data_IF_350548638027
#
_entry.id   IF_350548638027
#
_cell.length_a   1.000
_cell.length_b   1.000
_cell.length_c   1.000
_cell.angle_alpha   90.00
_cell.angle_beta   90.00
_cell.angle_gamma   90.00
#
_symmetry.space_group_name_H-M   'P 1'
#
loop_
_entity.id
_entity.type
_entity.pdbx_description
1 polymer ?
#
# COMPACT_ATOMS: atom_id res chain seq x y z
N UNK A 1 -21.71 32.46 3.97
CA UNK A 1 -20.70 31.66 4.42
C UNK A 1 -20.90 30.67 4.69
N UNK A 2 -20.40 29.38 3.46
CA UNK A 2 -20.06 28.33 3.64
C UNK A 2 -19.46 27.51 4.57
N UNK A 3 -20.03 26.42 5.08
CA UNK A 3 -19.23 26.27 6.41
C UNK A 3 -18.32 24.86 6.24
N UNK A 4 -16.90 24.67 6.82
CA UNK A 4 -15.89 23.59 6.15
C UNK A 4 -16.25 22.43 5.88
N UNK A 5 -17.29 22.22 6.79
CA UNK A 5 -17.72 20.96 7.30
C UNK A 5 -18.70 20.36 6.42
N UNK A 6 -19.73 21.38 5.73
CA UNK A 6 -20.48 20.79 5.02
C UNK A 6 -19.97 20.91 3.57
N UNK A 7 -18.71 21.16 3.11
CA UNK A 7 -18.01 21.00 1.78
C UNK A 7 -17.39 19.81 2.17
N UNK A 8 -16.65 19.03 3.37
CA UNK A 8 -16.17 17.71 3.49
C UNK A 8 -16.97 17.34 3.35
N UNK A 9 -18.47 17.31 4.01
CA UNK A 9 -19.26 16.38 3.71
C UNK A 9 -19.60 16.01 2.37
N UNK A 10 -19.97 16.66 1.62
CA UNK A 10 -20.19 17.02 0.19
C UNK A 10 -19.03 16.47 -0.45
N UNK A 11 -17.76 16.13 -0.57
CA UNK A 11 -16.51 15.66 -1.00
C UNK A 11 -16.59 14.05 -1.04
N UNK A 12 -17.21 13.93 0.54
CA UNK A 12 -16.92 12.89 0.89
C UNK A 12 -18.01 11.24 -0.16
N UNK A 13 -19.34 12.49 0.13
CA UNK A 13 -20.59 11.89 -0.66
C UNK A 13 -20.40 11.50 -1.91
N UNK A 14 -19.83 12.78 -2.97
CA UNK A 14 -19.38 12.92 -4.05
C UNK A 14 -18.47 11.44 -4.60
N UNK A 15 -17.58 11.26 -3.53
CA UNK A 15 -16.33 10.03 -3.78
C UNK A 15 -16.62 9.17 -3.30
N UNK A 16 -17.86 8.76 -2.62
CA UNK A 16 -18.45 7.35 -2.37
C UNK A 16 -19.78 7.41 -3.73
N UNK A 17 -20.10 8.36 -4.87
CA UNK A 17 -20.85 7.90 -5.35
C UNK A 17 -20.14 7.36 -6.66
N UNK A 18 -18.91 8.39 -6.86
CA UNK A 18 -17.72 7.64 -8.14
C UNK A 18 -17.16 6.45 -7.61
N UNK A 19 -17.07 6.04 -6.43
CA UNK A 19 -16.83 4.49 -5.63
C UNK A 19 -18.06 3.61 -6.43
N UNK A 20 -18.70 3.88 -6.62
CA UNK A 20 -20.17 2.90 -6.76
C UNK A 20 -20.60 2.82 -8.56
N UNK A 21 -20.01 3.74 -9.20
CA UNK A 21 -20.06 3.87 -10.32
C UNK A 21 -19.29 3.15 -11.00
N UNK A 22 -17.93 3.24 -10.10
CA UNK A 22 -16.47 2.33 -10.81
C UNK A 22 -16.93 1.09 -10.31
N UNK A 23 -17.64 0.50 -9.46
CA UNK A 23 -17.96 -0.44 -9.61
C UNK A 23 -18.46 -1.28 -10.21
N UNK A 24 -19.53 -0.65 -10.38
CA UNK A 24 -20.53 -0.61 -11.45
C UNK A 24 -20.22 -1.11 -12.83
N UNK A 25 -19.65 -0.09 -13.08
CA UNK A 25 -18.51 -0.14 -14.42
C UNK A 25 -17.33 -1.47 -14.23
N UNK A 26 -17.24 -1.97 -13.35
CA UNK A 26 -16.24 -2.85 -13.67
C UNK A 26 -16.75 -4.08 -13.53
N UNK A 27 -17.84 -3.95 -12.59
CA UNK A 27 -19.15 -5.70 -12.65
C UNK A 27 -19.49 -5.78 -14.01
N UNK A 28 -20.12 -4.79 -14.43
CA UNK A 28 -21.18 -4.82 -15.43
C UNK A 28 -20.66 -4.75 -16.77
N UNK A 29 -19.68 -4.27 -17.28
CA UNK A 29 -18.58 -3.94 -18.47
C UNK A 29 -17.14 -4.38 -18.35
N UNK A 30 -16.54 -3.71 -17.48
CA UNK A 30 -15.39 -4.65 -17.81
C UNK A 30 -14.93 -6.11 -17.43
N UNK A 31 -15.45 -6.38 -16.58
CA UNK A 31 -15.33 -7.95 -16.54
C UNK A 31 -15.89 -8.68 -17.82
N UNK A 32 -17.10 -8.43 -18.21
CA UNK A 32 -17.88 -9.01 -18.96
C UNK A 32 -16.82 -8.88 -20.55
N UNK A 33 -16.27 -7.67 -20.79
CA UNK A 33 -15.55 -7.29 -22.14
C UNK A 33 -13.81 -8.35 -21.67
N UNK A 34 -13.40 -8.28 -20.53
CA UNK A 34 -12.35 -8.81 -20.08
C UNK A 34 -12.41 -10.95 -20.81
N UNK A 35 -13.56 -10.93 -20.42
CA UNK A 35 -14.01 -12.55 -19.96
C UNK A 35 -14.31 -13.02 -21.41
N UNK A 36 -14.36 -12.26 -22.22
CA UNK A 36 -14.61 -12.34 -23.78
C UNK A 36 -14.02 -12.29 -24.72
N UNK A 37 -13.14 -11.13 -24.43
CA UNK A 37 -11.68 -10.74 -25.14
C UNK A 37 -10.70 -12.01 -24.79
N UNK A 38 -10.79 -12.35 -23.29
CA UNK A 38 -9.65 -13.88 -22.82
C UNK A 38 -9.64 -15.32 -23.50
N UNK A 39 -11.26 -15.37 -23.94
CA UNK A 39 -11.67 -16.44 -24.81
C UNK A 39 -11.06 -16.43 -25.84
N UNK A 40 -11.90 -15.40 -26.66
CA UNK A 40 -11.13 -15.02 -28.37
C UNK A 40 -9.63 -14.98 -28.62
N UNK A 41 -9.46 -14.44 -27.64
CA UNK A 41 -7.45 -14.05 -27.47
C UNK A 41 -6.66 -15.84 -27.74
N UNK A 42 -7.44 -16.58 -26.40
CA UNK A 42 -6.79 -17.96 -26.49
C UNK A 42 -7.32 -18.93 -27.72
N UNK A 43 -8.78 -18.88 -28.12
CA UNK A 43 -8.97 -19.43 -29.02
C UNK A 43 -8.35 -19.22 -30.47
N UNK A 44 -8.13 -17.87 -30.68
CA UNK A 44 -7.40 -17.23 -32.14
C UNK A 44 -6.43 -17.93 -31.69
N UNK A 45 -5.36 -17.79 -30.74
CA UNK A 45 -4.25 -18.37 -30.73
C UNK A 45 -3.43 -17.13 -30.40
N UNK A 46 -3.58 -16.14 -30.10
CA UNK A 46 -2.87 -15.06 -29.60
C UNK A 46 -2.16 -14.84 -28.51
N UNK A 47 -3.38 -15.69 -27.92
CA UNK A 47 -2.59 -15.86 -26.13
C UNK A 47 -2.73 -17.05 -25.92
N UNK A 48 -1.52 -17.72 -25.50
CA UNK A 48 -1.12 -19.44 -25.40
C UNK A 48 -0.83 -19.33 -23.57
N UNK A 49 -2.41 -20.03 -23.42
CA UNK A 49 -2.18 -19.63 -21.67
C UNK A 49 -2.01 -21.28 -21.58
N UNK A 50 -1.36 -21.65 -20.81
CA UNK A 50 -0.98 -23.67 -19.72
C UNK A 50 -2.43 -23.35 -19.23
N UNK A 51 -2.71 -24.75 -19.76
CA UNK A 51 -4.20 -25.40 -18.59
C UNK A 51 -5.56 -24.69 -18.96
N UNK A 52 -5.48 -23.51 -19.62
CA UNK A 52 -6.61 -22.81 -20.05
C UNK A 52 -8.35 -23.25 -20.14
N UNK A 53 -7.39 -24.88 -21.43
CA UNK A 53 -9.30 -25.43 -21.41
C UNK A 53 -9.35 -26.36 -20.08
N UNK A 54 -8.54 -26.68 -19.35
CA UNK A 54 -9.00 -27.71 -18.10
C UNK A 54 -9.26 -26.46 -17.19
N UNK A 55 -8.61 -25.17 -17.23
CA UNK A 55 -8.81 -24.57 -15.58
C UNK A 55 -8.57 -22.93 -16.33
N UNK A 56 -10.31 -22.53 -16.96
CA UNK A 56 -10.43 -20.85 -17.66
C UNK A 56 -10.44 -20.12 -16.50
N UNK A 57 -11.24 -20.59 -15.58
CA UNK A 57 -11.25 -19.66 -13.70
C UNK A 57 -10.07 -19.06 -13.74
N UNK A 58 -9.27 -19.81 -13.50
CA UNK A 58 -7.94 -19.29 -12.96
C UNK A 58 -7.42 -18.17 -13.34
N UNK A 59 -7.65 -18.11 -14.74
CA UNK A 59 -7.26 -16.77 -15.59
C UNK A 59 -8.18 -15.75 -15.40
N UNK A 60 -9.56 -15.86 -15.11
CA UNK A 60 -11.06 -15.28 -14.97
C UNK A 60 -10.60 -13.96 -13.93
N UNK A 61 -9.74 -15.02 -12.61
CA UNK A 61 -9.88 -14.25 -11.02
C UNK A 61 -8.99 -13.24 -11.51
N UNK A 62 -9.29 -11.73 -12.11
CA UNK A 62 -8.25 -10.80 -12.35
C UNK A 62 -8.91 -9.86 -11.02
N UNK A 63 -7.97 -9.12 -10.70
CA UNK A 63 -8.56 -8.33 -10.31
C UNK A 63 -7.85 -6.84 -10.47
N UNK A 64 -9.35 -6.43 -10.00
CA UNK A 64 -9.28 -4.60 -10.79
C UNK A 64 -9.38 -3.87 -9.73
N UNK A 65 -7.99 -2.86 -10.12
CA UNK A 65 -7.62 -1.79 -9.24
C UNK A 65 -7.93 -0.37 -9.97
N UNK A 66 -9.28 0.35 -9.49
CA UNK A 66 -9.64 1.20 -9.83
C UNK A 66 -8.73 2.54 -9.08
N UNK A 67 -8.89 3.42 -9.82
CA UNK A 67 -8.07 4.75 -9.11
C UNK A 67 -8.50 4.98 -7.86
N UNK A 68 -7.76 4.99 -6.74
CA UNK A 68 -8.08 5.72 -5.70
C UNK A 68 -8.08 7.08 -5.27
N UNK A 69 -8.43 7.61 -4.22
CA UNK A 69 -8.35 8.71 -3.75
C UNK A 69 -7.72 9.01 -2.55
N UNK A 70 -6.55 10.69 -2.75
CA UNK A 70 -6.37 10.94 -1.81
C UNK A 70 -6.87 11.14 -0.36
N UNK A 71 -6.27 10.88 0.36
CA UNK A 71 -6.80 11.01 2.20
C UNK A 71 -7.09 12.48 2.42
N UNK A 72 -7.90 12.66 2.90
CA UNK A 72 -8.68 13.59 3.14
C UNK A 72 -7.74 14.18 4.76
N UNK A 73 -7.30 13.69 5.58
CA UNK A 73 -6.48 14.04 6.70
C UNK A 73 -5.37 13.11 6.63
N UNK A 74 -4.20 12.91 5.63
CA UNK A 74 -3.22 12.13 5.28
C UNK A 74 -2.11 11.99 6.58
N UNK A 75 -2.23 12.35 7.72
CA UNK A 75 -1.48 12.11 8.78
C UNK A 75 -2.25 11.25 9.82
N UNK A 76 -3.54 11.07 9.89
CA UNK A 76 -4.19 10.71 10.71
C UNK A 76 -4.52 9.37 10.21
N UNK A 77 -4.92 9.41 8.55
CA UNK A 77 -5.22 8.22 8.19
C UNK A 77 -4.26 7.37 8.20
N UNK A 78 -2.88 7.85 7.40
CA UNK A 78 -1.50 6.63 7.97
C UNK A 78 -1.22 6.31 9.06
N UNK A 79 -1.72 7.07 10.24
CA UNK A 79 -1.56 6.25 11.15
C UNK A 79 -2.36 5.25 11.71
N UNK A 80 -4.02 5.33 11.24
CA UNK A 80 -4.71 4.45 11.32
C UNK A 80 -4.55 3.01 10.57
N UNK A 81 -4.31 3.67 9.29
CA UNK A 81 -3.55 2.34 8.37
C UNK A 81 -2.48 1.53 8.81
N UNK A 82 -1.69 1.90 9.81
CA UNK A 82 -0.25 1.22 9.97
C UNK A 82 -0.91 0.31 11.53
N UNK A 83 -1.97 1.04 12.11
CA UNK A 83 -2.53 0.11 13.31
C UNK A 83 -3.49 -0.53 12.66
N UNK A 84 -4.22 -0.97 11.77
CA UNK A 84 -5.22 -2.12 11.47
C UNK A 84 -4.53 -2.93 10.71
N UNK A 85 -3.00 -2.48 9.96
CA UNK A 85 -2.45 -3.81 9.26
C UNK A 85 -1.38 -4.19 10.83
N UNK A 86 -1.08 -3.69 11.88
CA UNK A 86 -0.83 -3.91 12.86
C UNK A 86 -1.68 -5.44 13.82
N UNK A 87 -2.75 -4.65 13.51
CA UNK A 87 -3.77 -5.26 14.28
C UNK A 87 -4.03 -6.55 13.88
N UNK A 88 -3.90 -6.49 12.18
CA UNK A 88 -4.74 -7.57 11.40
C UNK A 88 -5.72 -7.42 11.38
N UNK A 89 -6.08 -5.96 10.77
CA UNK A 89 -7.55 -5.96 10.61
C UNK A 89 -7.42 -6.11 9.15
N UNK A 90 -6.69 -5.41 8.24
CA UNK A 90 -6.34 -4.88 7.22
C UNK A 90 -4.83 -5.71 6.71
N UNK A 91 -4.77 -5.69 5.35
CA UNK A 91 -3.45 -6.18 4.88
C UNK A 91 -3.02 -4.92 4.19
N UNK A 92 -1.34 -4.69 3.96
CA UNK A 92 -0.74 -3.87 3.37
C UNK A 92 -0.93 -3.63 1.54
N UNK A 93 -1.73 -4.99 1.20
CA UNK A 93 -2.48 -4.76 -0.10
C UNK A 93 -4.23 -4.41 -0.63
N UNK A 94 -4.82 -4.50 0.72
CA UNK A 94 -5.62 -3.43 0.57
C UNK A 94 -5.42 -2.25 0.75
N UNK A 95 -4.72 -1.70 1.43
CA UNK A 95 -4.01 -0.22 1.66
C UNK A 95 -3.86 0.35 0.50
N UNK A 96 -2.80 -0.19 -0.11
CA UNK A 96 -2.43 -0.27 -1.61
C UNK A 96 -3.30 0.18 -2.71
N UNK A 97 -4.12 -1.09 -2.95
CA UNK A 97 -5.53 -1.25 -3.39
C UNK A 97 -6.92 0.25 -3.65
N UNK A 98 -6.53 0.33 -1.75
CA UNK A 98 -7.62 1.39 -1.89
C UNK A 98 -7.23 3.12 -1.77
N UNK A 99 -5.72 2.53 -2.26
CA UNK A 99 -4.82 4.27 -3.04
C UNK A 99 -4.55 4.07 -4.68
N UNK A 100 -5.22 3.00 -4.98
CA UNK A 100 -5.22 3.05 -6.37
C UNK A 100 -4.11 1.72 -7.17
N UNK A 101 -2.75 1.73 -6.04
CA UNK A 101 -1.65 1.17 -6.77
C UNK A 101 -1.58 -0.22 -6.44
N UNK A 102 -1.04 -1.35 -6.92
CA UNK A 102 -0.58 -2.60 -6.58
C UNK A 102 0.33 -2.90 -5.96
N UNK A 103 0.68 -3.72 -4.99
CA UNK A 103 1.78 -4.21 -4.25
C UNK A 103 2.59 -4.59 -4.51
N UNK A 104 1.93 -5.85 -5.73
CA UNK A 104 2.90 -6.60 -6.26
C UNK A 104 3.99 -5.77 -7.31
N UNK A 105 3.66 -4.38 -7.97
CA UNK A 105 4.21 -3.07 -8.58
C UNK A 105 5.20 -2.85 -7.53
N UNK A 106 5.09 -2.17 -6.33
CA UNK A 106 5.10 -1.55 -5.12
C UNK A 106 6.15 -2.08 -4.85
N UNK A 107 5.75 -3.63 -4.06
CA UNK A 107 7.18 -3.90 -3.30
C UNK A 107 8.55 -3.96 -4.41
N UNK A 108 8.66 -4.74 -5.46
CA UNK A 108 9.80 -4.50 -6.30
C UNK A 108 10.46 -3.30 -6.06
N UNK A 109 9.82 -1.73 -6.51
CA UNK A 109 10.22 -0.54 -7.20
C UNK A 109 10.80 -0.22 -5.45
N UNK A 110 10.04 -0.43 -4.20
CA UNK A 110 10.38 0.17 -3.51
C UNK A 110 12.05 -0.98 -3.09
N UNK A 111 12.23 -1.95 -3.35
CA UNK A 111 13.53 -3.06 -3.48
C UNK A 111 14.44 -2.46 -4.15
N UNK A 112 13.83 -1.72 -4.99
CA UNK A 112 14.83 -0.91 -6.13
C UNK A 112 15.44 0.66 -6.01
N UNK A 113 14.34 1.09 -4.96
CA UNK A 113 14.82 2.16 -4.43
C UNK A 113 15.67 2.20 -3.35
N UNK A 114 15.57 1.12 -2.39
CA UNK A 114 16.56 0.73 -1.44
C UNK A 114 18.31 0.57 -1.82
N UNK A 115 18.23 -0.19 -2.43
CA UNK A 115 19.37 -0.46 -3.53
C UNK A 115 19.99 0.84 -4.14
N UNK A 116 19.42 1.04 -4.57
CA UNK A 116 19.96 2.67 -5.20
C UNK A 116 20.63 3.52 -4.24
N UNK A 117 19.86 3.81 -3.01
CA UNK A 117 19.80 4.69 -1.99
C UNK A 117 21.18 4.16 -1.21
N UNK A 118 21.53 2.92 -1.31
CA UNK A 118 22.20 2.06 -0.75
C UNK A 118 23.84 2.33 -1.45
N UNK A 119 23.65 2.43 -2.65
CA UNK A 119 24.79 2.30 -3.68
C UNK A 119 25.11 4.11 -3.68
N UNK A 120 24.45 4.80 -3.79
CA UNK A 120 24.45 6.22 -3.76
C UNK A 120 24.84 7.06 -2.25
N UNK A 121 25.03 5.78 -1.23
CA UNK A 121 24.96 6.57 0.37
C UNK A 121 24.07 7.81 0.88
N UNK A 122 23.01 7.62 0.44
CA UNK A 122 21.51 8.50 0.47
C UNK A 122 20.75 7.44 1.56
N UNK A 123 20.66 8.48 2.85
CA UNK A 123 20.15 7.81 4.34
C UNK A 123 18.65 8.22 4.43
N UNK A 124 17.71 7.24 4.20
CA UNK A 124 16.52 7.71 4.76
C UNK A 124 15.74 7.35 5.94
N UNK A 125 14.58 7.76 6.71
CA UNK A 125 14.05 7.37 7.90
C UNK A 125 13.66 5.72 7.70
N UNK A 126 13.95 5.33 6.33
CA UNK A 126 13.16 3.36 6.18
C UNK A 126 14.20 2.99 6.34
N UNK A 127 15.45 3.48 6.64
CA UNK A 127 16.63 2.38 6.62
C UNK A 127 16.69 1.91 8.15
N UNK A 128 16.28 0.60 8.27
CA UNK A 128 16.63 -0.03 9.15
C UNK A 128 18.41 -0.07 10.05
N UNK A 129 19.08 0.74 9.02
CA UNK A 129 20.12 1.05 9.53
C UNK A 129 20.77 2.53 10.66
N UNK A 130 19.87 2.97 10.31
CA UNK A 130 19.96 4.29 10.59
C UNK A 130 19.52 4.16 12.45
N UNK A 131 18.03 2.86 13.24
CA UNK A 131 17.75 2.78 14.00
C UNK A 131 18.67 2.40 14.92
N UNK A 132 19.40 1.51 14.53
CA UNK A 132 20.39 0.61 15.20
C UNK A 132 21.70 1.81 15.57
N UNK A 133 21.80 2.91 15.02
CA UNK A 133 22.95 4.06 15.64
C UNK A 133 22.91 5.64 16.65
N UNK A 134 20.91 5.41 16.37
CA UNK A 134 20.34 5.84 17.71
C UNK A 134 20.33 5.24 19.00
N UNK A 135 20.10 3.77 18.60
CA UNK A 135 20.22 2.83 20.00
C UNK A 135 21.38 2.52 20.91
N UNK A 136 22.56 2.67 19.84
CA UNK A 136 23.95 2.78 20.32
C UNK A 136 24.49 3.91 21.31
N UNK A 137 23.99 5.62 20.92
CA UNK A 137 24.25 6.41 21.24
C UNK A 137 23.80 6.92 22.84
N UNK A 138 22.34 5.71 22.93
CA UNK A 138 21.91 6.66 24.45
C UNK A 138 22.35 5.30 24.80
N UNK A 139 23.14 4.31 24.92
CA UNK A 139 23.74 3.49 26.12
C UNK A 139 24.56 3.61 26.85
N UNK A 140 25.57 4.66 26.42
CA UNK A 140 27.09 4.88 26.47
C UNK A 140 27.25 5.89 27.41
N UNK A 141 26.31 6.53 28.03
CA UNK A 141 25.72 7.77 28.68
C UNK A 141 25.85 7.82 30.29
N UNK A 142 26.00 7.14 31.16
CA UNK A 142 25.68 6.79 32.31
C UNK A 142 26.66 5.67 32.59
N UNK A 143 28.16 5.80 33.12
CA UNK A 143 29.22 5.36 34.50
C UNK A 143 30.05 6.25 34.53
N UNK A 144 29.82 7.62 34.82
CA UNK A 144 31.14 7.96 35.42
C UNK A 144 30.75 7.89 36.64
N UNK A 145 31.79 7.17 37.53
CA UNK A 145 31.50 7.22 38.75
C UNK A 145 31.32 7.96 39.96
N UNK A 146 30.49 8.38 40.74
CA UNK A 146 30.73 8.92 42.31
C UNK A 146 30.76 7.64 43.29
N UNK A 147 31.67 7.51 43.98
CA UNK A 147 31.69 6.47 44.91
C UNK A 147 32.82 6.35 45.44
N UNK A 148 33.34 7.81 46.44
CA UNK A 148 34.22 7.71 47.45
C UNK A 148 33.45 8.51 48.91
N UNK A 149 33.23 7.94 49.72
CA UNK A 149 33.19 7.89 50.94
C UNK A 149 32.88 6.53 51.19
N UNK A 150 33.67 5.67 52.23
CA UNK A 150 33.74 5.82 53.66
C UNK A 150 34.91 4.81 53.52
N UNK A 151 35.71 4.52 55.10
CA UNK A 151 35.61 5.28 56.53
C UNK A 151 37.06 4.34 56.81
N UNK A 152 37.19 4.86 58.60
CA UNK A 152 38.12 4.70 59.36
C UNK A 152 39.77 4.49 59.31
#
# INVERSE_FOLDING_TARGET
KTNYSSSRLSLLEDRNHYRSLQTYLIENFHSRVFDAWLEMATLSGALVLPSYDTEPERYRKVRWIPRGWDWIDPQKEIVAAKEAIRAGLKTQSQIVSENGGDLEELLPARKAEVEAAQQLGLVFDTDMSTYQKDSKISGNSNNQSDDKEETT
#
